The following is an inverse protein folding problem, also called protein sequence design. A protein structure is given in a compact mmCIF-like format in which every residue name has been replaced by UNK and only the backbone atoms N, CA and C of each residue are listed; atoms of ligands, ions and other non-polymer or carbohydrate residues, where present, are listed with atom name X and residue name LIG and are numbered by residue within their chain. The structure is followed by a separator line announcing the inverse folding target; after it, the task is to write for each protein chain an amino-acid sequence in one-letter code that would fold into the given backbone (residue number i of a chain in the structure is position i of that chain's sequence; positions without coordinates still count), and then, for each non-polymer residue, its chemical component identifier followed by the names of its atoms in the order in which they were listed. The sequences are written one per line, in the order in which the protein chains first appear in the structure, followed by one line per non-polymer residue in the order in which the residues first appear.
data_IF_464643706002
#
_entry.id   IF_464643706002
#
_cell.length_a   1.000
_cell.length_b   1.000
_cell.length_c   1.000
_cell.angle_alpha   90.00
_cell.angle_beta   90.00
_cell.angle_gamma   90.00
#
_symmetry.space_group_name_H-M   'P 1'
#
loop_
_entity.id
_entity.type
_entity.pdbx_description
1 polymer ?
#
# COMPACT_ATOMS: atom_id res chain seq x y z
N UNK A 1 -25.80 15.35 12.21
CA UNK A 1 -26.23 14.76 11.40
C UNK A 1 -24.85 14.05 10.46
N UNK A 2 -24.81 12.88 10.47
CA UNK A 2 -23.81 11.91 10.57
C UNK A 2 -23.49 12.06 8.67
N UNK A 3 -22.67 12.29 8.14
CA UNK A 3 -22.52 12.22 7.01
C UNK A 3 -21.93 10.98 6.44
N UNK A 4 -22.37 10.09 5.82
CA UNK A 4 -22.21 8.79 5.26
C UNK A 4 -20.88 8.81 4.50
N UNK A 5 -20.00 8.58 4.96
CA UNK A 5 -18.29 8.16 4.75
C UNK A 5 -18.71 7.62 3.02
N UNK A 6 -18.37 8.54 2.46
CA UNK A 6 -18.14 7.62 0.59
C UNK A 6 -17.91 6.78 0.87
N UNK A 7 -18.10 5.32 0.31
CA UNK A 7 -17.31 4.34 -0.48
C UNK A 7 -15.75 4.87 -0.47
N UNK A 8 -14.97 3.88 0.04
CA UNK A 8 -13.59 4.42 -0.30
C UNK A 8 -13.09 4.27 -1.45
N UNK A 9 -12.39 5.11 -2.00
CA UNK A 9 -11.93 5.24 -3.84
C UNK A 9 -11.00 4.49 -4.07
N UNK A 10 -11.28 3.60 -5.29
CA UNK A 10 -10.56 2.30 -5.41
C UNK A 10 -9.12 2.19 -6.04
N UNK A 11 -8.77 2.83 -5.03
CA UNK A 11 -6.69 3.27 -5.53
C UNK A 11 -6.32 3.39 -6.75
N UNK A 12 -5.83 4.37 -6.91
CA UNK A 12 -5.09 4.60 -8.32
C UNK A 12 -3.75 3.46 -8.14
N UNK A 13 -3.94 2.77 -9.54
CA UNK A 13 -2.57 1.56 -9.58
C UNK A 13 -1.37 2.33 -9.88
N UNK A 14 -0.33 2.71 -8.93
CA UNK A 14 0.86 2.97 -8.59
C UNK A 14 2.15 2.08 -8.49
N UNK A 15 3.73 2.74 -8.92
CA UNK A 15 4.77 1.99 -8.54
C UNK A 15 5.34 2.83 -7.36
N UNK A 16 5.92 1.88 -6.51
CA UNK A 16 6.46 2.68 -5.18
C UNK A 16 7.29 3.91 -5.46
N UNK A 17 8.20 4.02 -6.41
CA UNK A 17 8.60 4.90 -6.70
C UNK A 17 8.03 6.41 -7.28
N UNK A 18 6.99 5.93 -7.69
CA UNK A 18 6.24 7.38 -7.94
C UNK A 18 5.07 7.81 -6.47
N UNK A 19 4.67 7.57 -5.77
CA UNK A 19 4.36 8.17 -4.64
C UNK A 19 5.11 9.16 -3.83
N UNK A 20 4.37 10.31 -3.98
CA UNK A 20 5.20 11.79 -3.87
C UNK A 20 3.99 12.65 -3.33
N UNK A 21 4.43 13.68 -2.37
CA UNK A 21 3.72 14.48 -2.13
C UNK A 21 2.80 15.08 -2.15
N UNK A 22 2.91 15.17 -3.93
CA UNK A 22 1.58 15.62 -4.85
C UNK A 22 0.41 14.69 -4.54
N UNK A 23 0.49 13.41 -4.04
CA UNK A 23 -0.44 12.31 -4.16
C UNK A 23 -1.36 12.46 -2.65
N UNK A 24 -0.42 13.49 -1.78
CA UNK A 24 -1.53 13.69 -0.75
C UNK A 24 -2.69 13.45 -0.14
N UNK A 25 -3.80 12.31 0.42
CA UNK A 25 -5.22 12.37 0.12
C UNK A 25 -5.29 11.34 -0.98
N UNK A 26 -5.18 11.23 -1.83
CA UNK A 26 -5.31 10.01 -2.51
C UNK A 26 -5.25 8.77 -2.26
N UNK A 27 -5.76 7.92 -2.61
CA UNK A 27 -5.92 6.57 -2.73
C UNK A 27 -4.97 5.76 -3.80
N UNK A 28 -4.13 5.26 -3.29
CA UNK A 28 -3.46 4.42 -4.21
C UNK A 28 -3.52 2.84 -3.72
N UNK A 29 -2.75 1.55 -4.87
CA UNK A 29 -2.43 0.71 -4.79
C UNK A 29 -1.20 0.22 -5.28
N UNK A 30 -0.42 -0.10 -4.28
CA UNK A 30 1.19 0.03 -4.50
C UNK A 30 1.58 -1.25 -4.12
N UNK A 31 2.27 -2.44 -5.32
CA UNK A 31 2.56 -3.46 -5.05
C UNK A 31 4.45 -3.27 -5.04
N UNK A 32 4.73 -4.74 -4.09
CA UNK A 32 6.62 -4.50 -3.86
C UNK A 32 6.79 -5.38 -3.10
N UNK A 33 7.89 -5.80 -3.05
CA UNK A 33 8.95 -6.52 -2.24
C UNK A 33 9.12 -6.23 -0.95
N UNK A 34 8.23 -6.87 0.43
CA UNK A 34 8.42 -6.38 1.92
C UNK A 34 9.93 -6.24 2.00
N UNK A 35 10.72 -5.02 2.07
CA UNK A 35 12.15 -5.65 2.54
C UNK A 35 12.34 -5.23 3.90
N UNK A 36 11.83 -4.24 4.93
CA UNK A 36 11.94 -4.51 6.01
C UNK A 36 10.67 -4.29 6.79
N UNK A 37 10.52 -4.78 8.02
CA UNK A 37 9.09 -4.24 8.74
C UNK A 37 9.37 -4.07 10.32
N UNK A 38 8.89 -2.73 10.92
CA UNK A 38 9.64 -1.83 11.88
C UNK A 38 7.79 -2.56 12.78
N UNK A 39 8.14 -3.24 13.74
CA UNK A 39 6.54 -4.08 14.29
C UNK A 39 6.06 -2.80 15.23
N UNK A 40 7.19 -2.12 16.09
CA UNK A 40 6.99 -1.29 17.52
C UNK A 40 6.58 0.13 16.54
N UNK A 41 6.85 0.43 15.16
CA UNK A 41 6.54 1.81 14.60
C UNK A 41 5.04 1.36 13.78
N UNK A 42 4.82 -0.03 13.62
CA UNK A 42 3.79 -0.69 13.12
C UNK A 42 3.82 -0.75 11.54
N UNK A 43 5.03 -0.23 10.49
CA UNK A 43 5.52 0.38 9.43
C UNK A 43 6.39 -0.72 8.84
N UNK A 44 6.46 -0.48 7.47
CA UNK A 44 7.10 -1.74 6.20
C UNK A 44 7.93 -0.66 5.18
N UNK A 45 8.62 -1.34 4.88
CA UNK A 45 9.53 -0.47 3.25
C UNK A 45 9.37 -1.51 2.38
N UNK A 46 9.48 -1.41 1.11
CA UNK A 46 9.55 -2.04 0.22
C UNK A 46 10.86 -1.90 -0.55
N UNK A 47 11.78 -2.66 -1.17
CA UNK A 47 12.72 -3.18 -2.19
C UNK A 47 12.77 -2.22 -3.34
N UNK A 48 13.62 -1.53 -3.24
CA UNK A 48 14.13 -0.61 -4.37
C UNK A 48 12.98 0.64 -4.11
N UNK A 49 12.70 1.26 -2.98
CA UNK A 49 11.82 2.18 -2.62
C UNK A 49 11.92 2.74 -0.95
N UNK A 50 12.11 4.03 -0.75
CA UNK A 50 12.13 4.75 0.44
C UNK A 50 10.38 4.57 0.87
N UNK A 51 10.03 4.21 -0.05
CA UNK A 51 8.55 4.62 0.30
C UNK A 51 8.31 3.98 1.68
N UNK A 52 7.34 4.05 2.98
CA UNK A 52 6.89 3.75 4.12
C UNK A 52 5.24 3.60 4.06
N UNK A 53 5.27 2.24 4.25
CA UNK A 53 3.58 1.99 4.32
C UNK A 53 3.31 1.35 5.86
N UNK A 54 2.45 2.65 6.31
CA UNK A 54 1.72 2.84 7.75
C UNK A 54 0.74 1.32 7.54
N UNK A 55 1.14 0.36 8.54
CA UNK A 55 0.42 -0.51 8.88
C UNK A 55 -0.96 -0.55 10.02
N UNK A 56 -1.02 0.86 10.84
CA UNK A 56 -1.57 0.73 12.25
C UNK A 56 -2.92 0.38 11.67
N UNK A 57 -3.79 1.13 10.45
CA UNK A 57 -5.08 0.83 10.16
C UNK A 57 -5.52 -0.23 9.07
N UNK A 58 -4.13 -1.41 9.44
CA UNK A 58 -4.53 -2.00 8.37
C UNK A 58 -4.74 -3.43 9.00
N UNK A 59 -6.53 -3.38 9.09
CA UNK A 59 -7.50 -4.57 9.58
C UNK A 59 -7.09 -6.39 9.71
N UNK A 60 -6.07 -6.35 8.07
CA UNK A 60 -5.49 -7.45 7.47
C UNK A 60 -4.25 -7.96 7.74
N UNK A 61 -3.65 -6.67 8.06
CA UNK A 61 -1.91 -6.80 9.11
C UNK A 61 -1.74 -7.28 10.70
N UNK A 62 -2.92 -6.79 11.25
CA UNK A 62 -3.48 -7.17 12.91
C UNK A 62 -3.45 -8.36 12.65
N UNK A 63 -2.94 -9.36 13.35
CA UNK A 63 -3.12 -10.52 13.14
C UNK A 63 -3.61 -11.13 14.84
N UNK A 64 -4.34 -9.77 15.25
CA UNK A 64 -4.38 -9.91 16.73
C UNK A 64 -6.06 -10.58 16.94
N UNK A 65 -7.42 -10.67 16.24
CA UNK A 65 -8.81 -10.51 16.46
C UNK A 65 -9.37 -11.96 15.77
N UNK A 66 -8.40 -12.41 15.33
CA UNK A 66 -9.38 -13.98 14.78
C UNK A 66 -10.26 -13.39 13.68
N UNK A 67 -10.83 -12.33 13.28
CA UNK A 67 -11.99 -12.06 12.28
C UNK A 67 -11.20 -12.19 10.98
N UNK A 68 -11.38 -13.35 10.71
CA UNK A 68 -10.91 -13.66 9.16
C UNK A 68 -12.10 -12.79 7.97
N UNK A 69 -12.73 -11.92 8.49
CA UNK A 69 -13.05 -10.82 7.54
C UNK A 69 -12.46 -10.03 6.55
N UNK A 70 -11.51 -10.38 6.40
CA UNK A 70 -11.13 -10.09 4.94
C UNK A 70 -9.80 -10.55 4.87
N UNK A 71 -9.71 -11.25 3.77
CA UNK A 71 -8.38 -12.17 3.70
C UNK A 71 -6.99 -12.14 3.00
N UNK A 72 -6.53 -10.83 4.22
CA UNK A 72 -5.12 -10.38 3.59
C UNK A 72 -4.30 -11.26 4.91
N UNK A 73 -3.10 -11.67 4.34
CA UNK A 73 -1.70 -11.91 5.82
C UNK A 73 -1.09 -10.89 6.04
N UNK A 74 -0.71 -10.58 6.90
CA UNK A 74 0.33 -10.13 7.51
C UNK A 74 1.31 -10.26 6.57
N UNK A 75 2.04 -8.76 6.14
CA UNK A 75 3.00 -8.91 5.01
C UNK A 75 4.18 -9.24 5.95
N UNK A 76 5.15 -9.89 5.00
CA UNK A 76 6.52 -10.46 5.19
C UNK A 76 7.55 -10.30 4.38
N UNK A 77 8.70 -10.09 5.47
CA UNK A 77 10.41 -9.71 5.10
C UNK A 77 10.57 -10.52 3.44
N UNK A 78 10.89 -10.17 2.60
CA UNK A 78 10.95 -11.15 1.19
C UNK A 78 9.60 -11.49 0.42
N UNK A 79 8.44 -11.35 0.77
CA UNK A 79 7.57 -11.43 0.11
C UNK A 79 6.88 -10.24 -0.65
N UNK A 80 6.09 -10.37 -1.82
CA UNK A 80 5.47 -9.50 -2.51
C UNK A 80 3.89 -9.20 -1.93
N UNK A 81 4.22 -8.22 -1.59
CA UNK A 81 2.38 -7.29 -1.38
C UNK A 81 2.16 -6.71 -2.01
N UNK A 82 0.85 -6.68 -1.88
CA UNK A 82 -0.09 -5.24 -2.02
C UNK A 82 -0.69 -4.57 -1.92
N UNK A 83 -0.78 -3.06 -1.17
CA UNK A 83 -1.12 -2.48 -0.72
C UNK A 83 -2.00 -1.44 -1.29
N UNK A 84 -3.13 -1.35 -0.05
CA UNK A 84 -4.34 -0.29 -0.89
C UNK A 84 -4.31 0.73 0.43
N UNK A 85 -4.34 1.95 0.21
CA UNK A 85 -4.43 3.11 1.35
C UNK A 85 -4.65 4.51 0.50
N UNK A 86 -4.12 5.21 1.63
CA UNK A 86 -4.02 6.76 1.04
C UNK A 86 -2.58 7.35 1.62
N UNK A 87 -2.42 7.93 0.77
CA UNK A 87 -1.38 8.74 0.73
C UNK A 87 -0.97 9.96 1.82
N UNK A 88 -0.17 9.52 3.20
CA UNK A 88 -0.42 10.39 3.82
C UNK A 88 1.21 11.53 4.04
N UNK A 89 1.17 12.50 4.88
CA UNK A 89 2.20 13.11 5.49
C UNK A 89 2.66 12.42 6.54
N UNK A 90 4.07 12.00 6.53
CA UNK A 90 4.52 11.26 7.56
C UNK A 90 4.52 12.59 8.78
N UNK A 91 4.15 12.06 10.16
CA UNK A 91 3.94 12.91 10.95
C UNK A 91 5.92 12.87 11.74
N UNK A 92 6.74 11.86 11.48
CA UNK A 92 7.85 11.21 11.76
C UNK A 92 8.96 11.53 10.52
N UNK A 93 9.94 12.15 10.65
CA UNK A 93 10.81 12.35 9.16
C UNK A 93 9.96 12.91 8.12
N UNK A 94 10.72 13.06 7.01
CA UNK A 94 10.89 13.76 5.71
C UNK A 94 10.16 12.58 4.60
N UNK A 95 9.05 13.47 3.90
CA UNK A 95 8.25 12.49 2.82
C UNK A 95 6.91 12.34 3.23
N UNK A 96 6.42 11.15 2.41
CA UNK A 96 5.48 10.48 2.84
C UNK A 96 5.16 9.47 2.91
N UNK A 97 3.78 8.65 3.16
CA UNK A 97 3.68 7.43 3.38
C UNK A 97 2.09 6.85 3.01
N UNK A 98 2.30 5.38 2.98
CA UNK A 98 0.84 4.88 2.69
C UNK A 98 0.51 4.43 3.99
N UNK A 99 -0.98 5.13 4.27
CA UNK A 99 -1.65 4.52 5.44
C UNK A 99 -2.58 3.27 4.67
N UNK A 100 -1.92 2.22 5.24
CA UNK A 100 -2.80 0.79 4.51
C UNK A 100 -3.80 0.39 5.45
N UNK A 101 -5.06 0.09 4.69
CA UNK A 101 -6.07 0.16 4.91
C UNK A 101 -6.17 -1.63 4.72
N UNK A 102 -5.63 -2.27 3.16
CA UNK A 102 -5.86 -3.58 2.97
C UNK A 102 -3.96 -3.74 2.67
N UNK A 103 -3.66 -5.25 2.76
CA UNK A 103 -2.46 -5.74 2.43
C UNK A 103 -2.77 -7.41 1.78
N UNK A 104 -2.50 -7.54 0.25
CA UNK A 104 -2.86 -8.67 0.26
C UNK A 104 -1.08 -9.17 -0.32
N UNK A 105 -1.23 -10.65 -0.15
CA UNK A 105 -0.12 -11.56 -0.71
C UNK A 105 -0.23 -12.36 -2.23
N UNK A 106 0.89 -11.52 -3.10
CA UNK A 106 0.50 -11.48 -4.31
C UNK A 106 2.26 -12.37 -4.65
N UNK A 107 2.75 -12.86 -3.49
CA UNK A 107 4.30 -13.75 -4.09
C UNK A 107 4.03 -14.95 -5.53
N UNK A 108 4.61 -14.58 -6.24
CA UNK A 108 4.87 -15.40 -7.78
C UNK A 108 3.96 -14.02 -8.62
N UNK A 109 3.76 -13.07 -8.37
CA UNK A 109 3.91 -12.33 -9.63
C UNK A 109 4.74 -11.63 -10.47
N UNK A 110 4.78 -11.77 -11.37
CA UNK A 110 6.07 -11.45 -12.20
C UNK A 110 6.00 -9.64 -12.56
N UNK A 111 7.07 -9.50 -11.08
CA UNK A 111 6.84 -7.93 -11.18
C UNK A 111 7.24 -7.14 -11.82
N UNK A 112 8.59 -7.36 -13.08
CA UNK A 112 8.80 -6.91 -14.56
C UNK A 112 7.48 -6.62 -15.29
N UNK A 113 6.99 -7.97 -15.28
CA UNK A 113 5.35 -7.75 -16.44
C UNK A 113 4.40 -6.96 -15.71
N UNK A 114 4.19 -6.61 -14.61
CA UNK A 114 3.37 -6.41 -13.57
C UNK A 114 3.42 -4.47 -13.92
N UNK A 115 4.96 -4.07 -14.02
CA UNK A 115 5.22 -2.16 -13.84
C UNK A 115 5.42 -2.34 -15.21
N UNK A 116 5.86 -3.47 -16.44
CA UNK A 116 5.34 -2.66 -17.66
C UNK A 116 3.76 -2.79 -17.50
N UNK A 117 2.71 -3.58 -17.63
CA UNK A 117 1.56 -3.55 -17.56
C UNK A 117 0.94 -1.99 -16.65
N UNK A 118 1.41 -1.31 -15.66
CA UNK A 118 1.06 -0.67 -15.07
C UNK A 118 1.37 0.65 -16.01
N UNK A 119 2.71 0.82 -16.67
CA UNK A 119 3.03 1.78 -17.58
C UNK A 119 1.94 1.78 -18.72
N UNK A 120 1.63 0.70 -19.22
CA UNK A 120 0.83 0.62 -20.86
C UNK A 120 -0.32 1.37 -20.08
N UNK A 121 -1.00 1.02 -18.87
CA UNK A 121 -2.64 1.39 -18.43
C UNK A 121 -2.71 2.75 -18.35
N UNK A 122 -1.37 3.72 -18.43
CA UNK A 122 -1.64 4.83 -17.46
C UNK A 122 -1.36 5.43 -19.45
N UNK A 123 -0.26 5.04 -20.16
CA UNK A 123 0.01 5.40 -21.77
C UNK A 123 -1.65 5.23 -22.59
N UNK A 124 -2.08 4.56 -22.20
CA UNK A 124 -3.90 4.69 -22.77
C UNK A 124 -4.95 5.52 -22.15
N UNK A 125 -4.55 6.38 -21.17
CA UNK A 125 -5.56 6.84 -19.94
C UNK A 125 -6.49 6.00 -19.15
N UNK A 126 -6.45 5.30 -19.04
CA UNK A 126 -6.59 4.02 -18.22
C UNK A 126 -6.49 4.68 -16.50
N UNK A 127 -7.05 4.96 -15.45
CA UNK A 127 -6.89 5.62 -13.79
C UNK A 127 -6.21 3.97 -13.28
#
# INVERSE_FOLDING_TARGET
MSTVAGAPASGRVVLPDEVCAAMVGASVRVTGNVAKIDAAAGTATLEQSELVIDLSNCGTCSGVDGHHGGGGAPPVVGRTFQFIGEVVRREVGAGVAVAARISRDVTGIDMPLYANAVRLRRARGYP
#
